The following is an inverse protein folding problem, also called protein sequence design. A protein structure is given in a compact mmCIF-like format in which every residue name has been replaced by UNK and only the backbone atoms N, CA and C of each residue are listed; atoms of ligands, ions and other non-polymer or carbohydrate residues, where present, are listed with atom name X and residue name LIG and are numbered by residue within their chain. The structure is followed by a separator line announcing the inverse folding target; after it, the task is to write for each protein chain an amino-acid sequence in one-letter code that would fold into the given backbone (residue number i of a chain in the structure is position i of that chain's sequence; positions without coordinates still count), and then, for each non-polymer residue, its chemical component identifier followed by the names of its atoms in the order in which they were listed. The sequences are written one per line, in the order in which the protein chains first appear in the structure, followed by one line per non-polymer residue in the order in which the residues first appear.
data_IF_261246996817
#
_entry.id   IF_261246996817
#
_cell.length_a   1.000
_cell.length_b   1.000
_cell.length_c   1.000
_cell.angle_alpha   90.00
_cell.angle_beta   90.00
_cell.angle_gamma   90.00
#
_symmetry.space_group_name_H-M   'P 1'
#
loop_
_entity.id
_entity.type
_entity.pdbx_description
1 polymer ?
#
# COMPACT_ATOMS: atom_id res chain seq x y z
N UNK A 1 -5.99 24.65 -10.17
CA UNK A 1 -5.75 23.97 -9.76
C UNK A 1 -4.89 23.35 -11.28
N UNK A 2 -3.61 22.69 -10.87
CA UNK A 2 -3.04 21.77 -12.30
C UNK A 2 -3.57 20.82 -12.58
N UNK A 3 -3.92 20.53 -13.53
CA UNK A 3 -4.63 19.27 -14.29
C UNK A 3 -3.64 18.09 -13.76
N UNK A 4 -3.96 16.62 -13.37
CA UNK A 4 -3.60 15.93 -13.21
C UNK A 4 -3.07 15.07 -14.17
N UNK A 5 -1.95 14.65 -15.06
CA UNK A 5 -2.35 14.27 -16.52
C UNK A 5 -1.57 12.39 -15.67
N UNK A 6 -2.07 11.21 -15.90
CA UNK A 6 -2.23 10.21 -15.47
C UNK A 6 -1.57 9.51 -16.39
N UNK A 7 -0.25 9.20 -16.93
CA UNK A 7 -0.15 8.91 -17.89
C UNK A 7 0.35 7.24 -17.83
N UNK A 8 0.20 6.69 -16.72
CA UNK A 8 0.51 5.60 -16.10
C UNK A 8 -0.42 4.16 -16.68
N UNK A 9 -0.05 3.06 -17.49
CA UNK A 9 -0.78 2.45 -17.91
C UNK A 9 -0.10 0.86 -17.64
N UNK A 10 -1.02 0.45 -16.05
CA UNK A 10 -0.67 -0.86 -15.53
C UNK A 10 -0.92 -1.72 -16.36
N UNK A 11 0.29 -2.62 -16.48
CA UNK A 11 0.99 -4.09 -17.03
C UNK A 11 -0.38 -5.00 -16.55
N UNK A 12 -0.91 -6.25 -17.47
CA UNK A 12 -1.80 -7.23 -17.48
C UNK A 12 -1.10 -7.64 -16.00
N UNK A 13 -2.63 -7.98 -15.13
CA UNK A 13 -2.25 -9.22 -14.64
C UNK A 13 -3.10 -10.37 -14.69
N UNK A 14 -2.12 -11.38 -14.94
CA UNK A 14 -2.65 -12.65 -14.89
C UNK A 14 -3.29 -13.45 -13.82
N UNK A 15 -2.88 -12.84 -12.86
CA UNK A 15 -3.14 -13.76 -11.33
C UNK A 15 -4.58 -13.39 -11.25
N UNK A 16 -5.05 -15.06 -10.73
CA UNK A 16 -6.52 -14.77 -10.12
C UNK A 16 -6.64 -14.05 -9.00
N UNK A 17 -8.06 -13.19 -8.58
CA UNK A 17 -8.31 -12.72 -7.31
C UNK A 17 -8.94 -14.44 -6.45
N UNK A 18 -7.80 -14.49 -5.19
CA UNK A 18 -8.52 -15.76 -4.34
C UNK A 18 -9.04 -15.76 -3.25
N UNK A 19 -10.70 -16.10 -3.15
CA UNK A 19 -11.77 -15.57 -2.26
C UNK A 19 -11.53 -16.63 -0.96
N UNK A 20 -10.69 -16.23 0.14
CA UNK A 20 -10.73 -16.40 1.05
C UNK A 20 -11.89 -16.76 2.54
N UNK A 21 -12.89 -16.01 2.40
CA UNK A 21 -14.20 -16.17 2.61
C UNK A 21 -15.30 -15.39 1.97
N UNK A 22 -16.40 -15.97 1.90
CA UNK A 22 -17.57 -15.04 1.61
C UNK A 22 -18.86 -15.88 2.40
N UNK A 23 -19.63 -14.81 2.59
CA UNK A 23 -20.93 -14.64 3.27
C UNK A 23 -22.14 -13.82 2.49
N UNK A 24 -23.26 -13.29 3.28
CA UNK A 24 -24.25 -12.35 2.82
C UNK A 24 -23.68 -10.99 2.51
N UNK A 25 -23.08 -11.11 3.47
CA UNK A 25 -22.45 -9.67 3.85
C UNK A 25 -21.65 -8.86 3.48
N UNK A 26 -20.54 -10.07 3.19
CA UNK A 26 -18.93 -9.45 2.67
C UNK A 26 -18.30 -10.74 1.80
N UNK A 27 -17.17 -10.14 1.04
CA UNK A 27 -16.47 -11.32 0.52
C UNK A 27 -14.53 -10.64 1.32
N UNK A 28 -13.81 -11.81 1.93
CA UNK A 28 -12.45 -11.46 2.23
C UNK A 28 -11.90 -12.38 1.08
N UNK A 29 -10.72 -11.35 0.61
CA UNK A 29 -10.20 -11.74 -0.94
C UNK A 29 -8.41 -11.86 -0.75
N UNK A 30 -7.46 -12.21 -1.29
CA UNK A 30 -6.56 -12.16 -1.20
C UNK A 30 -6.12 -11.06 -2.40
N UNK A 31 -5.92 -10.08 -2.66
CA UNK A 31 -5.60 -9.36 -3.66
C UNK A 31 -4.10 -9.71 -4.49
N UNK A 32 -3.88 -9.95 -5.63
CA UNK A 32 -2.27 -10.45 -5.94
C UNK A 32 -1.91 -9.02 -6.21
N UNK A 33 -0.68 -8.95 -6.11
CA UNK A 33 0.39 -7.68 -6.49
C UNK A 33 0.13 -7.47 -7.68
N UNK A 34 0.24 -6.32 -8.73
CA UNK A 34 0.30 -5.70 -9.93
C UNK A 34 -1.38 -5.64 -10.34
N UNK A 35 -2.53 -5.52 -9.79
CA UNK A 35 -3.45 -5.37 -9.82
C UNK A 35 -4.03 -4.03 -9.15
N UNK A 36 -4.84 -3.45 -9.99
CA UNK A 36 -5.43 -2.24 -9.64
C UNK A 36 -6.31 -2.57 -8.40
N UNK A 37 -6.38 -1.71 -7.02
CA UNK A 37 -8.00 -2.04 -6.42
C UNK A 37 -9.35 -1.65 -6.98
N UNK A 38 -9.12 -0.32 -7.35
CA UNK A 38 -10.11 0.60 -8.21
C UNK A 38 -9.60 0.98 -9.75
N UNK A 39 -10.68 0.57 -11.10
CA UNK A 39 -10.59 1.14 -12.32
C UNK A 39 -9.48 2.30 -11.91
N UNK A 40 -8.39 2.97 -13.20
CA UNK A 40 -7.53 3.87 -13.20
C UNK A 40 -7.97 4.82 -13.69
N UNK A 41 -7.77 6.48 -13.83
CA UNK A 41 -8.11 7.94 -13.90
C UNK A 41 -7.66 7.14 -15.84
N UNK A 42 -6.68 6.88 -16.04
CA UNK A 42 -6.59 6.31 -17.68
C UNK A 42 -7.35 5.68 -18.08
N UNK A 43 -8.42 6.01 -19.16
CA UNK A 43 -9.31 4.98 -19.50
C UNK A 43 -8.75 3.64 -19.97
N UNK A 44 -7.58 3.74 -19.96
CA UNK A 44 -6.68 2.16 -20.30
C UNK A 44 -6.79 1.08 -18.89
N UNK A 45 -6.53 1.50 -18.13
CA UNK A 45 -6.83 0.97 -16.53
C UNK A 45 -7.89 0.46 -15.62
N UNK A 46 -8.57 -0.45 -16.85
CA UNK A 46 -10.01 -0.66 -16.80
C UNK A 46 -9.99 -1.95 -15.50
N UNK A 47 -9.07 -2.97 -15.99
CA UNK A 47 -9.13 -3.91 -15.02
C UNK A 47 -8.40 -3.93 -13.92
N UNK A 48 -9.23 -4.28 -12.83
CA UNK A 48 -8.89 -3.83 -11.07
C UNK A 48 -9.90 -5.07 -10.41
N UNK A 49 -9.56 -5.09 -9.31
CA UNK A 49 -10.19 -5.79 -8.46
C UNK A 49 -12.29 -5.20 -7.98
N UNK A 50 -12.30 -4.29 -8.21
CA UNK A 50 -13.67 -3.79 -8.47
C UNK A 50 -14.56 -4.05 -9.65
N UNK A 51 -13.77 -4.17 -10.29
CA UNK A 51 -13.84 -4.62 -12.00
C UNK A 51 -14.32 -5.89 -12.17
N UNK A 52 -13.47 -6.96 -11.81
CA UNK A 52 -13.54 -8.35 -11.71
C UNK A 52 -14.78 -8.61 -11.02
N UNK A 53 -14.51 -8.67 -9.98
CA UNK A 53 -15.71 -8.68 -8.55
C UNK A 53 -17.09 -8.30 -8.93
N UNK A 54 -17.15 -6.97 -9.24
CA UNK A 54 -18.77 -6.62 -9.86
C UNK A 54 -19.41 -7.91 -10.68
N UNK A 55 -18.53 -8.61 -11.28
CA UNK A 55 -19.01 -9.90 -12.54
C UNK A 55 -19.97 -11.04 -12.03
N UNK A 56 -18.69 -11.27 -10.46
CA UNK A 56 -19.25 -11.97 -9.79
C UNK A 56 -20.22 -11.75 -8.59
N UNK A 57 -20.27 -10.89 -8.36
CA UNK A 57 -21.14 -9.77 -7.08
C UNK A 57 -21.61 -8.93 -7.49
N UNK A 58 -22.84 -8.73 -8.01
CA UNK A 58 -23.06 -7.97 -8.42
C UNK A 58 -24.03 -6.63 -7.74
N UNK A 59 -23.21 -5.39 -8.01
CA UNK A 59 -23.73 -4.39 -6.02
C UNK A 59 -22.27 -4.53 -5.33
N UNK A 60 -21.36 -5.25 -5.23
CA UNK A 60 -20.57 -5.35 -4.13
C UNK A 60 -20.10 -4.01 -4.55
N UNK A 61 -18.96 -3.75 -3.57
CA UNK A 61 -18.80 -2.25 -3.52
C UNK A 61 -16.97 -2.72 -2.39
N UNK A 62 -15.99 -1.80 -2.77
CA UNK A 62 -14.70 -1.28 -1.84
C UNK A 62 -14.91 -0.18 -0.64
N UNK A 63 -14.15 -1.21 0.56
CA UNK A 63 -14.14 -0.38 1.87
C UNK A 63 -13.11 0.34 1.99
N UNK A 64 -12.33 -0.45 1.52
CA UNK A 64 -10.62 -0.19 1.66
C UNK A 64 -10.17 -0.69 0.27
N UNK A 65 -8.81 -0.07 0.24
CA UNK A 65 -7.91 -0.15 -1.11
C UNK A 65 -6.46 -0.46 -0.57
N UNK A 66 -5.86 -1.44 -1.11
CA UNK A 66 -4.55 -1.50 -1.22
C UNK A 66 -4.03 -0.69 -2.80
N UNK A 67 -2.29 -0.60 -2.66
CA UNK A 67 -1.85 0.39 -3.70
C UNK A 67 -1.44 -0.92 -4.95
N UNK A 68 -1.54 -0.53 -5.91
CA UNK A 68 -1.16 -0.95 -7.00
C UNK A 68 -0.05 -2.24 -6.87
N UNK A 69 1.20 -2.34 -6.75
CA UNK A 69 2.19 -3.21 -5.55
C UNK A 69 2.06 -4.13 -4.80
N UNK A 70 1.08 -3.54 -4.14
CA UNK A 70 0.67 -4.24 -2.49
C UNK A 70 -0.45 -5.46 -2.73
N UNK A 71 0.33 -6.97 -2.18
CA UNK A 71 -0.70 -8.01 -2.46
C UNK A 71 -1.53 -7.61 -0.59
N UNK A 72 -2.60 -8.84 -0.62
CA UNK A 72 -2.80 -9.11 0.28
C UNK A 72 -4.54 -8.83 0.46
N UNK A 73 -4.99 -9.12 2.21
CA UNK A 73 -6.15 -8.90 2.16
C UNK A 73 -7.17 -7.70 2.29
N UNK A 74 -7.79 -8.16 1.37
CA UNK A 74 -9.15 -7.31 0.96
C UNK A 74 -10.34 -7.63 1.91
N UNK A 75 -11.68 -6.35 2.56
CA UNK A 75 -12.88 -7.30 2.96
C UNK A 75 -13.43 -6.12 1.34
N UNK A 76 -14.49 -6.88 1.22
CA UNK A 76 -15.37 -6.69 0.04
C UNK A 76 -16.80 -6.24 0.66
N UNK A 77 -17.51 -5.29 0.91
CA UNK A 77 -19.07 -5.30 0.90
C UNK A 77 -19.38 -5.52 0.21
N UNK A 78 -20.63 -6.71 -0.05
CA UNK A 78 -21.58 -6.86 -0.58
C UNK A 78 -22.74 -5.97 -1.43
N UNK A 79 -23.09 -5.19 -0.46
CA UNK A 79 -24.20 -4.31 -0.96
C UNK A 79 -23.33 -3.00 -0.11
N UNK A 80 -24.53 -1.97 -0.56
CA UNK A 80 -24.56 -0.47 0.34
C UNK A 80 -24.56 -0.25 1.59
N UNK A 81 -25.04 -0.95 1.83
CA UNK A 81 -25.91 -1.38 3.27
C UNK A 81 -24.58 -1.59 4.38
N UNK A 82 -23.89 -2.81 3.75
CA UNK A 82 -22.67 -3.70 4.19
C UNK A 82 -21.18 -2.70 4.47
N UNK A 83 -21.48 -1.86 3.01
CA UNK A 83 -19.92 -0.72 3.32
C UNK A 83 -20.40 0.72 3.47
N UNK A 84 -21.33 0.78 4.20
CA UNK A 84 -21.46 2.15 5.16
C UNK A 84 -21.42 1.43 6.11
N UNK A 85 -21.92 0.27 6.87
CA UNK A 85 -21.52 -0.32 8.79
C UNK A 85 -19.71 -0.66 8.82
N UNK A 86 -19.16 -0.96 7.81
CA UNK A 86 -17.61 -1.65 7.65
C UNK A 86 -16.96 -0.18 7.26
N UNK A 87 -17.39 0.73 6.29
CA UNK A 87 -16.49 2.12 6.48
C UNK A 87 -16.63 2.84 7.71
N UNK A 88 -17.98 2.82 8.48
CA UNK A 88 -17.69 3.27 10.02
C UNK A 88 -16.80 2.39 10.89
N UNK A 89 -16.65 1.43 10.77
CA UNK A 89 -15.50 0.54 11.40
C UNK A 89 -14.44 0.92 11.31
N UNK A 90 -13.96 1.33 9.61
CA UNK A 90 -12.47 1.88 9.22
C UNK A 90 -12.42 3.43 10.27
N UNK A 91 -13.50 4.04 9.66
CA UNK A 91 -13.23 5.35 10.49
C UNK A 91 -13.13 5.22 12.31
N UNK A 92 -13.81 4.67 12.56
CA UNK A 92 -13.61 4.53 13.83
C UNK A 92 -12.17 3.93 14.42
N UNK A 93 -11.43 3.37 14.09
CA UNK A 93 -10.09 2.52 13.74
C UNK A 93 -10.30 1.30 14.49
N UNK A 94 -11.89 0.61 14.55
CA UNK A 94 -12.30 -0.54 15.11
C UNK A 94 -11.63 -1.76 14.28
N UNK A 95 -10.59 -1.42 12.78
CA UNK A 95 -10.49 -2.60 12.29
C UNK A 95 -8.61 -2.69 12.17
N UNK A 96 -8.59 -3.61 12.86
CA UNK A 96 -6.61 -3.51 12.94
C UNK A 96 -5.98 -4.36 11.43
N UNK A 97 -5.11 -3.90 11.22
CA UNK A 97 -4.61 -4.26 10.24
C UNK A 97 -2.74 -4.27 10.11
N UNK A 98 -2.48 -5.49 9.83
CA UNK A 98 -1.40 -5.93 10.11
C UNK A 98 -0.60 -5.72 8.31
N UNK A 99 0.62 -5.58 8.14
CA UNK A 99 1.11 -5.46 7.11
C UNK A 99 2.67 -6.07 7.17
N UNK A 100 3.09 -7.48 6.53
CA UNK A 100 4.86 -7.36 6.08
C UNK A 100 5.35 -7.12 5.32
N UNK A 101 6.07 -6.59 5.54
CA UNK A 101 7.24 -5.67 4.23
C UNK A 101 8.72 -6.16 4.71
N UNK A 102 9.48 -6.13 3.74
CA UNK A 102 11.11 -6.23 3.95
C UNK A 102 11.20 -4.68 2.95
N UNK A 103 12.27 -4.26 4.81
CA UNK A 103 12.68 -2.92 4.00
C UNK A 103 14.27 -3.05 3.92
N UNK A 104 14.50 -2.16 3.39
CA UNK A 104 16.05 -1.92 2.76
C UNK A 104 17.20 -1.52 3.98
N UNK A 105 17.94 -2.61 3.96
CA UNK A 105 19.12 -2.55 5.17
C UNK A 105 18.70 -3.16 6.68
N UNK A 106 19.46 -3.15 7.63
CA UNK A 106 19.47 -3.13 8.40
C UNK A 106 18.66 -2.31 9.71
N UNK A 107 17.70 -2.54 10.57
CA UNK A 107 16.68 -1.07 11.56
C UNK A 107 17.94 -1.48 12.63
N UNK A 108 18.04 -0.32 13.18
CA UNK A 108 18.94 -0.37 14.39
C UNK A 108 17.61 -0.77 15.90
N UNK A 109 16.61 -0.40 16.02
CA UNK A 109 15.37 -0.84 16.57
C UNK A 109 15.13 -1.63 16.32
N UNK A 110 14.36 -2.89 17.07
CA UNK A 110 13.33 -3.65 17.00
C UNK A 110 11.65 -3.43 16.71
N UNK A 111 11.69 -2.00 17.23
CA UNK A 111 10.26 -1.55 17.10
C UNK A 111 10.06 -0.09 17.19
N UNK A 112 9.24 0.68 16.47
CA UNK A 112 8.97 1.93 16.87
C UNK A 112 7.88 2.48 16.10
N UNK A 113 7.42 3.87 16.13
CA UNK A 113 6.04 4.43 15.58
C UNK A 113 7.03 5.54 14.77
N UNK A 114 6.53 5.62 13.56
CA UNK A 114 6.41 6.44 12.72
C UNK A 114 5.27 7.89 12.43
N UNK A 115 5.39 8.95 13.21
CA UNK A 115 4.47 10.20 13.09
C UNK A 115 4.65 11.44 11.96
N UNK A 116 3.97 10.87 10.93
CA UNK A 116 4.30 12.12 10.18
C UNK A 116 2.90 12.25 9.28
N UNK A 117 2.27 13.29 8.85
CA UNK A 117 1.64 14.16 8.28
C UNK A 117 2.04 14.04 6.99
N UNK A 118 1.24 13.55 5.76
CA UNK A 118 1.24 13.58 4.20
C UNK A 118 0.12 14.06 3.77
N UNK A 119 0.86 14.74 2.99
CA UNK A 119 -0.29 15.46 2.04
C UNK A 119 0.37 14.87 0.69
N UNK A 120 -1.09 15.49 -0.30
CA UNK A 120 -0.92 15.29 -1.73
C UNK A 120 -0.65 16.59 -2.81
N UNK A 121 0.69 16.35 -3.71
CA UNK A 121 1.23 16.88 -4.27
C UNK A 121 0.74 17.03 -5.65
N UNK A 122 -0.44 17.83 -6.28
CA UNK A 122 -0.81 17.63 -8.10
C UNK A 122 0.78 17.91 -8.43
N UNK A 123 1.89 17.97 -8.78
CA UNK A 123 2.65 18.53 -9.15
C UNK A 123 3.77 17.62 -9.50
N UNK A 124 3.86 16.53 -8.17
CA UNK A 124 4.35 15.16 -8.27
C UNK A 124 3.95 14.15 -8.30
N UNK A 125 2.38 14.02 -8.36
CA UNK A 125 1.24 13.04 -8.86
C UNK A 125 2.19 11.90 -9.81
N UNK A 126 2.60 10.38 -9.16
CA UNK A 126 1.50 9.76 -7.94
C UNK A 126 2.17 9.81 -6.91
N UNK A 127 3.54 10.55 -7.00
CA UNK A 127 3.91 10.65 -5.39
C UNK A 127 3.18 11.21 -4.15
N UNK A 128 3.80 10.95 -3.01
CA UNK A 128 2.92 12.12 -1.59
C UNK A 128 4.18 12.34 -1.44
N UNK A 129 3.69 13.67 -0.35
CA UNK A 129 4.76 14.13 0.37
C UNK A 129 4.90 14.16 1.78
N UNK A 130 5.67 14.14 2.83
CA UNK A 130 5.71 14.77 3.99
C UNK A 130 5.55 16.01 4.83
N UNK A 131 4.23 16.52 4.80
CA UNK A 131 4.70 18.17 5.04
C UNK A 131 3.72 18.22 6.72
N UNK A 132 4.52 18.72 7.17
CA UNK A 132 3.75 18.72 9.08
C UNK A 132 2.55 19.95 8.92
N UNK A 133 2.46 20.89 8.05
CA UNK A 133 1.86 22.62 7.70
C UNK A 133 0.15 22.13 6.88
N UNK A 134 0.49 21.21 6.55
CA UNK A 134 -0.98 20.96 5.45
C UNK A 134 -1.51 19.29 5.25
N UNK A 135 -0.59 18.85 5.96
CA UNK A 135 -0.39 16.87 5.82
C UNK A 135 -1.42 17.00 6.65
N UNK A 136 -2.62 15.38 5.96
CA UNK A 136 -3.20 14.83 7.49
C UNK A 136 -2.45 13.84 7.87
N UNK A 137 -2.58 14.11 9.34
CA UNK A 137 -1.90 13.13 10.04
C UNK A 137 -2.33 11.70 9.68
N UNK A 138 -1.11 11.20 9.89
CA UNK A 138 -0.76 9.53 9.54
C UNK A 138 0.34 9.25 10.99
N UNK A 139 -0.06 7.77 11.26
CA UNK A 139 1.20 7.15 12.49
C UNK A 139 0.79 5.51 12.01
N UNK A 140 1.82 4.78 12.14
CA UNK A 140 2.39 3.70 11.86
C UNK A 140 3.34 3.13 12.72
N UNK A 141 3.37 2.03 13.70
CA UNK A 141 3.85 1.53 13.98
C UNK A 141 4.51 0.29 13.14
N UNK A 142 5.77 -0.32 13.82
CA UNK A 142 6.47 -1.42 13.16
C UNK A 142 7.37 -2.24 14.15
N UNK A 143 7.24 -3.38 14.17
CA UNK A 143 8.16 -4.55 14.80
C UNK A 143 8.82 -5.27 13.88
N UNK A 144 9.98 -5.09 14.04
CA UNK A 144 11.53 -6.50 13.52
C UNK A 144 10.78 -7.50 13.88
N UNK A 145 10.23 -8.39 12.59
CA UNK A 145 10.62 -10.12 12.83
C UNK A 145 12.12 -10.59 12.44
N UNK A 146 12.92 -10.28 11.57
CA UNK A 146 13.79 -10.94 11.55
C UNK A 146 14.86 -10.02 10.50
N UNK A 147 16.50 -9.62 10.86
CA UNK A 147 17.26 -9.43 10.27
C UNK A 147 18.02 -10.24 9.02
N UNK A 148 18.40 -10.29 8.01
CA UNK A 148 18.93 -11.09 7.30
C UNK A 148 19.48 -10.44 6.14
N UNK A 149 20.68 -11.41 5.40
CA UNK A 149 20.62 -11.03 4.27
C UNK A 149 20.82 -11.35 3.01
N UNK A 150 20.23 -10.84 2.05
CA UNK A 150 19.83 -11.71 0.30
C UNK A 150 20.48 -11.41 -0.68
N UNK A 151 20.92 -12.58 -1.08
CA UNK A 151 21.72 -12.52 -2.14
C UNK A 151 21.09 -12.36 -3.54
N UNK A 152 21.98 -11.35 -4.22
CA UNK A 152 21.30 -10.48 -5.34
C UNK A 152 22.19 -11.50 -6.45
N UNK A 153 22.14 -11.03 -7.96
CA UNK A 153 22.66 -11.64 -8.86
C UNK A 153 23.85 -11.20 -8.58
N UNK A 154 25.07 -12.43 -8.71
CA UNK A 154 26.20 -11.94 -8.54
C UNK A 154 27.19 -11.70 -7.75
N UNK A 155 26.31 -12.56 -6.44
CA UNK A 155 27.34 -13.07 -5.21
C UNK A 155 26.86 -11.45 -4.10
N UNK A 156 26.50 -10.64 -4.47
CA UNK A 156 26.26 -9.09 -3.23
C UNK A 156 25.45 -9.80 -2.67
N UNK A 157 25.38 -9.32 -1.58
CA UNK A 157 24.96 -9.69 -0.17
C UNK A 157 23.97 -8.15 0.18
N UNK A 158 22.96 -7.99 0.11
CA UNK A 158 21.81 -6.90 0.24
C UNK A 158 21.50 -7.02 1.70
N UNK A 159 21.55 -6.36 2.72
CA UNK A 159 20.95 -6.54 3.79
C UNK A 159 19.44 -5.71 3.86
N UNK A 160 18.48 -6.53 4.32
CA UNK A 160 17.34 -6.40 4.56
C UNK A 160 16.73 -6.41 5.94
N UNK A 161 15.80 -6.27 5.79
CA UNK A 161 14.95 -6.13 7.76
C UNK A 161 13.67 -6.70 7.17
N UNK A 162 12.67 -7.78 7.60
CA UNK A 162 11.56 -8.01 7.73
C UNK A 162 10.71 -7.35 9.32
N UNK A 163 9.58 -6.58 8.53
CA UNK A 163 8.71 -6.13 9.69
C UNK A 163 7.47 -6.79 9.28
N UNK A 164 6.90 -6.08 10.64
CA UNK A 164 5.29 -6.24 10.64
C UNK A 164 5.64 -4.50 11.10
N UNK A 165 4.05 -4.07 10.03
CA UNK A 165 3.73 -2.57 9.86
C UNK A 165 2.03 -2.64 10.53
N UNK A 166 1.87 -1.38 11.34
CA UNK A 166 0.58 -1.67 11.77
C UNK A 166 -0.16 -0.21 11.50
N UNK A 167 -0.69 0.22 10.76
CA UNK A 167 -0.88 1.46 10.11
C UNK A 167 -2.18 2.05 11.03
N UNK A 168 -2.17 2.77 12.01
CA UNK A 168 -3.01 3.72 12.75
C UNK A 168 -4.37 4.39 12.01
N UNK A 169 -3.91 4.98 10.60
CA UNK A 169 -4.60 5.83 10.13
C UNK A 169 -4.61 4.99 8.59
N UNK A 170 -4.59 5.27 7.40
CA UNK A 170 -5.07 5.20 5.91
C UNK A 170 -4.78 5.86 4.84
N UNK A 171 -3.58 6.69 5.22
CA UNK A 171 -2.94 7.39 3.92
C UNK A 171 -3.05 6.56 2.50
N UNK A 172 -3.03 7.65 1.67
CA UNK A 172 -2.45 7.10 0.17
C UNK A 172 -1.08 7.04 0.56
N UNK A 173 -0.30 5.58 0.19
CA UNK A 173 1.12 5.55 0.30
C UNK A 173 1.68 5.54 1.57
N UNK A 174 0.63 5.43 2.62
CA UNK A 174 1.56 5.89 4.16
C UNK A 174 2.63 5.15 4.27
N UNK A 175 2.45 3.38 4.21
CA UNK A 175 3.38 2.62 4.93
C UNK A 175 4.69 2.79 4.19
N UNK A 176 4.65 3.48 2.39
CA UNK A 176 5.42 2.98 2.02
C UNK A 176 6.76 4.24 1.80
N UNK A 177 5.76 5.48 2.24
CA UNK A 177 6.49 7.00 2.51
C UNK A 177 7.12 7.29 3.88
N UNK A 178 6.64 6.37 4.79
CA UNK A 178 6.82 6.47 6.38
C UNK A 178 8.50 5.23 6.40
N UNK A 179 8.38 4.05 5.74
CA UNK A 179 9.40 3.88 5.89
C UNK A 179 10.25 4.10 4.79
N UNK A 180 9.86 4.83 4.00
CA UNK A 180 11.37 5.92 3.34
C UNK A 180 11.65 6.85 4.58
N UNK A 181 10.78 7.54 5.11
CA UNK A 181 11.36 8.82 5.86
C UNK A 181 12.10 7.85 6.94
N UNK A 182 12.18 7.26 7.12
CA UNK A 182 12.99 5.95 8.16
C UNK A 182 14.08 5.73 7.73
N UNK A 183 14.41 5.86 5.95
CA UNK A 183 15.52 5.67 5.63
C UNK A 183 15.63 4.35 5.44
N UNK A 184 14.81 3.22 5.47
CA UNK A 184 14.64 2.11 5.18
C UNK A 184 13.37 1.57 4.19
N UNK A 185 13.62 2.49 2.85
CA UNK A 185 12.38 2.33 1.84
C UNK A 185 12.07 0.81 1.80
N UNK A 186 10.77 0.25 1.69
CA UNK A 186 10.42 -1.58 1.05
C UNK A 186 11.21 -1.75 -0.06
N UNK A 187 11.27 -2.38 -0.34
CA UNK A 187 12.40 -3.63 -0.94
C UNK A 187 11.65 -3.49 -2.12
N UNK A 188 11.80 -2.95 -3.36
CA UNK A 188 11.36 -3.33 -4.62
C UNK A 188 10.27 -1.71 -5.26
N UNK A 189 10.29 -1.10 -4.05
CA UNK A 189 9.46 0.11 -4.11
C UNK A 189 9.79 0.83 -5.40
N UNK A 190 8.83 1.27 -6.06
CA UNK A 190 8.60 2.06 -7.34
C UNK A 190 9.22 3.34 -7.53
N UNK A 191 7.95 4.18 -6.11
CA UNK A 191 7.98 5.67 -6.11
C UNK A 191 8.83 6.17 -5.04
N UNK A 192 9.20 5.26 -4.15
CA UNK A 192 9.89 6.04 -2.89
C UNK A 192 11.40 5.34 -2.35
N UNK A 193 11.67 4.60 -3.80
CA UNK A 193 13.76 4.03 -3.31
C UNK A 193 13.02 2.47 -3.20
N UNK A 194 14.20 1.93 -3.22
CA UNK A 194 14.20 0.51 -2.73
C UNK A 194 14.24 -0.16 -4.03
N UNK A 195 14.48 0.45 -5.00
CA UNK A 195 14.80 -0.80 -6.49
C UNK A 195 16.30 -0.75 -6.57
N UNK A 196 17.33 0.38 -5.62
CA UNK A 196 18.67 0.61 -5.43
C UNK A 196 19.46 -0.19 -4.67
N UNK A 197 20.38 -0.59 -4.37
CA UNK A 197 21.03 -0.97 -3.35
C UNK A 197 21.16 0.34 -2.21
N UNK A 198 21.30 0.23 -0.73
CA UNK A 198 21.53 1.30 0.14
C UNK A 198 22.27 2.06 0.00
N UNK A 199 22.50 3.55 0.16
CA UNK A 199 23.04 4.21 -0.50
C UNK A 199 23.11 5.12 -1.85
N UNK A 200 22.45 4.63 -2.55
CA UNK A 200 21.92 4.95 -4.12
C UNK A 200 20.49 6.43 -4.22
N UNK A 201 21.30 7.09 -3.31
CA UNK A 201 20.38 8.50 -3.41
C UNK A 201 19.20 8.72 -4.59
N UNK A 202 18.24 9.56 -3.69
CA UNK A 202 17.94 10.93 -3.78
C UNK A 202 17.50 11.73 -2.56
N UNK A 203 18.38 12.27 -1.94
CA UNK A 203 18.13 13.01 -0.85
C UNK A 203 17.50 14.43 -1.99
N UNK A 204 16.90 14.73 -2.19
CA UNK A 204 16.70 15.92 -2.58
C UNK A 204 16.13 17.47 -1.25
N UNK A 205 16.93 18.14 -0.85
CA UNK A 205 16.96 19.02 -0.63
C UNK A 205 15.53 19.80 -0.87
#
# INVERSE_FOLDING_TARGET
MSKIIDTFIAPPCHDKIENLYQDESLVLINKPAGLLSLSGKNPQNLDSVHHRLVQVFPGCTLVHRLDFGTSGLMVIARNKAVNAALCQQFSQRTVTKVYSALLCGHLDDDEGVIDAAIAKDPALFPLMSICATHGKPARSGYRVVERFYRELEGGTLLPVTRVQLIPETGRTHQLRIHCQLLGHPILGCDLYGGRLLPGTERIRG
#
